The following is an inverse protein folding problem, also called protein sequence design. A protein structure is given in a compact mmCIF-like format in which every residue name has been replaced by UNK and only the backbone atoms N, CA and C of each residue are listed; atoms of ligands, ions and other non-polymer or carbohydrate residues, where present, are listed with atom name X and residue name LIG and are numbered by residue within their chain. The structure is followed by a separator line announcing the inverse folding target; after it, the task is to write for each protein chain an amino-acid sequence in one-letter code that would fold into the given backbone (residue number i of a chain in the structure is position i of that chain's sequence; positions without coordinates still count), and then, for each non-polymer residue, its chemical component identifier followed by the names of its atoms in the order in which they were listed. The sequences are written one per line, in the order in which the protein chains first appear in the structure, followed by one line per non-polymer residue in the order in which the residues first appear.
data_IF_164915366121
#
_entry.id   IF_164915366121
#
_cell.length_a   1.000
_cell.length_b   1.000
_cell.length_c   1.000
_cell.angle_alpha   90.00
_cell.angle_beta   90.00
_cell.angle_gamma   90.00
#
_symmetry.space_group_name_H-M   'P 1'
#
loop_
_entity.id
_entity.type
_entity.pdbx_description
1 polymer ?
#
# COMPACT_ATOMS: atom_id res chain seq x y z
N UNK A 1 23.23 -31.65 14.43
CA UNK A 1 22.86 -30.93 14.55
C UNK A 1 22.70 -30.71 14.50
N UNK A 2 22.99 -30.68 14.41
CA UNK A 2 22.38 -30.30 14.03
C UNK A 2 22.58 -29.40 13.76
N UNK A 3 22.00 -29.26 13.33
CA UNK A 3 21.76 -28.82 13.27
C UNK A 3 22.10 -28.45 12.45
N UNK A 4 21.91 -28.29 12.54
CA UNK A 4 21.47 -27.94 12.21
C UNK A 4 20.99 -27.54 11.99
N UNK A 5 20.94 -27.46 12.04
CA UNK A 5 20.31 -27.03 12.01
C UNK A 5 20.46 -26.48 11.87
N UNK A 6 20.72 -26.46 11.58
CA UNK A 6 20.43 -25.38 11.17
C UNK A 6 20.51 -25.24 11.09
N UNK A 7 19.93 -25.52 10.40
CA UNK A 7 19.65 -24.95 10.16
C UNK A 7 19.76 -24.20 9.53
N UNK A 8 20.22 -23.83 9.35
CA UNK A 8 19.89 -23.43 8.82
C UNK A 8 20.25 -22.57 8.78
N UNK A 9 20.32 -23.01 8.64
CA UNK A 9 19.67 -22.21 8.05
C UNK A 9 20.07 -21.78 7.83
N UNK A 10 19.97 -21.90 7.49
CA UNK A 10 19.32 -21.14 7.10
C UNK A 10 19.37 -21.12 6.43
N UNK A 11 19.79 -21.01 6.27
CA UNK A 11 19.60 -19.98 6.31
C UNK A 11 19.32 -19.73 6.04
N UNK A 12 19.62 -19.56 5.72
CA UNK A 12 18.86 -18.68 5.56
C UNK A 12 19.17 -18.45 4.64
N UNK A 13 19.51 -18.56 4.24
CA UNK A 13 19.13 -17.97 3.97
C UNK A 13 19.12 -17.67 3.33
N UNK A 14 18.76 -17.56 3.38
CA UNK A 14 18.40 -17.32 2.46
C UNK A 14 18.01 -16.64 3.11
N UNK A 15 17.73 -16.91 3.27
CA UNK A 15 17.00 -16.57 3.01
C UNK A 15 16.55 -15.79 2.90
N UNK A 16 17.09 -15.82 4.22
CA UNK A 16 16.97 -14.62 4.51
C UNK A 16 16.52 -13.84 3.55
N UNK A 17 16.87 -14.00 2.61
CA UNK A 17 16.60 -13.79 1.90
C UNK A 17 15.05 -13.25 1.45
N UNK A 18 14.67 -12.66 2.86
CA UNK A 18 13.38 -12.03 2.57
C UNK A 18 13.48 -10.57 1.95
N UNK A 19 12.55 -11.19 1.03
CA UNK A 19 12.34 -9.89 0.33
C UNK A 19 11.26 -8.61 0.62
N UNK A 20 10.53 -9.50 1.44
CA UNK A 20 9.33 -8.92 2.15
C UNK A 20 9.83 -7.96 3.41
N UNK A 21 8.56 -6.79 3.29
CA UNK A 21 9.22 -5.85 4.21
C UNK A 21 7.66 -5.42 5.04
N UNK A 22 7.63 -4.11 5.54
CA UNK A 22 6.59 -3.63 6.49
C UNK A 22 6.41 -2.49 6.11
N UNK A 23 5.05 -1.56 5.50
CA UNK A 23 5.46 -0.14 5.54
C UNK A 23 4.01 0.64 6.06
N UNK A 24 4.28 1.66 6.10
CA UNK A 24 3.01 2.26 6.74
C UNK A 24 2.73 3.46 5.42
N UNK A 25 1.13 3.78 5.64
CA UNK A 25 1.14 4.54 4.45
C UNK A 25 -0.72 4.56 4.66
N UNK A 26 -1.11 5.37 3.61
CA UNK A 26 -2.35 5.61 3.24
C UNK A 26 -3.24 4.74 2.10
N UNK A 27 -4.29 4.39 2.58
CA UNK A 27 -4.47 3.50 1.91
C UNK A 27 -5.68 4.26 0.38
N UNK A 28 -5.84 4.58 -0.60
CA UNK A 28 -6.67 4.96 -1.40
C UNK A 28 -7.86 4.18 -2.23
N UNK A 29 -8.97 4.80 -2.65
CA UNK A 29 -9.38 3.69 -4.05
C UNK A 29 -9.05 4.42 -4.99
N UNK A 30 -8.24 3.03 -6.04
CA UNK A 30 -7.58 3.63 -6.86
C UNK A 30 -8.10 3.76 -8.48
N UNK A 31 -9.44 3.51 -8.37
CA UNK A 31 -9.72 4.27 -9.51
C UNK A 31 -10.03 5.99 -9.42
N UNK A 32 -10.47 6.09 -8.22
CA UNK A 32 -10.79 7.62 -8.06
C UNK A 32 -9.23 8.67 -7.94
N UNK A 33 -7.93 7.42 -7.54
CA UNK A 33 -6.59 8.12 -7.23
C UNK A 33 -6.05 8.03 -8.61
N UNK A 34 -6.33 7.10 -9.71
CA UNK A 34 -6.05 7.32 -11.10
C UNK A 34 -6.41 8.79 -11.73
N UNK A 35 -7.59 8.62 -11.33
CA UNK A 35 -8.23 9.70 -12.31
C UNK A 35 -8.17 11.51 -11.59
N UNK A 36 -7.67 11.43 -10.63
CA UNK A 36 -6.69 12.78 -10.24
C UNK A 36 -5.75 12.85 -10.66
N UNK A 37 -5.28 11.79 -10.61
CA UNK A 37 -3.53 12.14 -11.12
C UNK A 37 -3.47 12.33 -12.71
N UNK A 38 -4.63 11.87 -13.26
CA UNK A 38 -4.78 12.14 -14.21
C UNK A 38 -4.76 13.76 -14.58
N UNK A 39 -5.35 14.63 -13.73
CA UNK A 39 -6.26 15.62 -14.10
C UNK A 39 -4.98 16.96 -13.64
N UNK A 40 -3.93 15.95 -12.89
CA UNK A 40 -2.68 16.88 -12.46
C UNK A 40 -1.90 17.27 -13.85
N UNK A 41 -1.46 18.78 -13.96
CA UNK A 41 -0.99 19.15 -14.72
C UNK A 41 0.31 18.60 -14.85
N UNK A 42 1.23 18.26 -15.80
CA UNK A 42 2.59 17.26 -15.72
C UNK A 42 3.46 18.28 -15.75
N UNK A 43 3.06 19.79 -16.35
CA UNK A 43 4.10 20.49 -16.12
C UNK A 43 4.11 21.72 -14.79
N UNK A 44 3.31 21.22 -13.75
CA UNK A 44 2.94 21.85 -12.68
C UNK A 44 4.37 21.63 -11.60
N UNK A 45 4.72 22.22 -10.57
CA UNK A 45 5.87 22.57 -10.02
C UNK A 45 5.56 20.94 -8.93
N UNK A 46 6.99 20.69 -8.59
CA UNK A 46 6.65 19.87 -7.57
C UNK A 46 6.34 19.91 -6.18
N UNK A 47 6.63 21.15 -5.73
CA UNK A 47 5.40 21.56 -4.75
C UNK A 47 4.64 21.62 -5.07
N UNK A 48 3.54 21.70 -5.98
CA UNK A 48 2.45 21.75 -5.98
C UNK A 48 1.90 20.31 -5.95
N UNK A 49 2.63 19.78 -6.65
CA UNK A 49 2.40 17.86 -6.78
C UNK A 49 2.26 17.73 -5.41
N UNK A 50 3.13 18.08 -4.18
CA UNK A 50 2.86 17.29 -2.68
C UNK A 50 1.97 17.70 -2.58
N UNK A 51 1.41 19.22 -2.48
CA UNK A 51 -0.10 19.63 -1.66
C UNK A 51 -0.76 19.05 -2.58
N UNK A 52 -0.89 18.78 -3.46
CA UNK A 52 -1.81 17.99 -4.38
C UNK A 52 -1.73 16.24 -3.88
N UNK A 53 -1.43 16.26 -3.93
CA UNK A 53 -0.79 14.48 -3.45
C UNK A 53 -1.57 14.48 -1.91
N UNK A 54 -1.44 15.39 -0.95
CA UNK A 54 -2.42 15.22 0.31
C UNK A 54 -3.34 14.93 0.08
N UNK A 55 -3.91 15.88 -0.85
CA UNK A 55 -5.76 16.41 -0.77
C UNK A 55 -6.06 14.70 -1.64
N UNK A 56 -5.22 14.67 -2.81
CA UNK A 56 -6.03 13.55 -3.43
C UNK A 56 -6.13 12.06 -2.01
N UNK A 57 -5.12 12.02 -1.56
CA UNK A 57 -5.60 11.07 -0.34
C UNK A 57 -6.57 11.08 0.05
N UNK A 58 -6.64 11.97 0.81
CA UNK A 58 -8.42 11.92 1.38
C UNK A 58 -9.38 12.39 1.05
N UNK A 59 -9.20 12.85 -0.48
CA UNK A 59 -10.16 12.78 -1.14
C UNK A 59 -10.69 11.35 -2.16
N UNK A 60 -9.71 10.60 -2.43
CA UNK A 60 -9.84 9.64 -2.83
C UNK A 60 -9.52 8.03 -1.50
N UNK A 61 -10.09 8.62 -0.17
CA UNK A 61 -10.30 7.71 0.79
C UNK A 61 -10.89 6.45 0.28
N UNK A 62 -10.50 5.38 0.59
CA UNK A 62 -11.41 4.31 0.17
C UNK A 62 -12.82 4.23 0.82
N UNK A 63 -13.72 3.62 0.35
CA UNK A 63 -15.36 3.40 0.34
C UNK A 63 -15.59 2.40 0.50
N UNK A 64 -17.06 1.76 0.77
CA UNK A 64 -17.24 1.11 1.04
C UNK A 64 -17.76 0.18 -0.10
N UNK A 65 -17.66 0.69 -1.25
CA UNK A 65 -17.65 0.13 -2.14
C UNK A 65 -16.43 -0.37 -3.24
N UNK A 66 -15.39 0.48 -2.78
CA UNK A 66 -14.25 -0.06 -3.56
C UNK A 66 -13.86 -1.68 -3.69
N UNK A 67 -13.07 -1.66 -5.08
CA UNK A 67 -12.64 -2.84 -4.88
C UNK A 67 -11.47 -2.74 -5.43
N UNK A 68 -10.94 -1.80 -5.77
CA UNK A 68 -9.15 -1.68 -6.47
C UNK A 68 -8.79 -0.88 -5.64
N UNK A 69 -7.44 -0.88 -4.50
CA UNK A 69 -7.08 -0.15 -4.07
C UNK A 69 -5.36 0.07 -4.75
N UNK A 70 -4.63 1.40 -4.02
CA UNK A 70 -3.52 2.05 -3.90
C UNK A 70 -2.95 2.19 -2.36
N UNK A 71 -1.92 2.37 -2.26
CA UNK A 71 -1.41 2.31 -0.91
C UNK A 71 -0.07 3.50 -1.27
N UNK A 72 -0.41 4.51 -0.43
CA UNK A 72 0.91 5.82 -0.97
C UNK A 72 1.71 5.73 0.28
N UNK A 73 3.06 5.56 0.00
CA UNK A 73 4.11 5.85 1.04
C UNK A 73 3.98 7.37 1.93
N UNK A 74 5.27 7.37 2.69
CA UNK A 74 5.37 8.44 2.74
C UNK A 74 6.32 9.77 2.18
N UNK A 75 6.64 9.02 0.98
CA UNK A 75 7.55 9.61 0.38
C UNK A 75 6.50 10.27 -0.87
N UNK A 76 5.03 9.61 -0.69
CA UNK A 76 4.20 10.08 -1.72
C UNK A 76 3.96 9.18 -2.93
N UNK A 77 4.97 7.93 -2.85
CA UNK A 77 4.71 7.11 -4.37
C UNK A 77 3.96 6.10 -3.97
N UNK A 78 3.27 5.79 -5.16
CA UNK A 78 1.57 5.05 -5.00
C UNK A 78 2.11 3.47 -5.51
N UNK A 79 1.96 2.85 -4.95
CA UNK A 79 1.31 0.94 -5.37
C UNK A 79 0.36 0.54 -5.56
N UNK A 80 -0.22 -0.38 -6.70
CA UNK A 80 -1.47 -0.77 -7.05
C UNK A 80 -1.16 -2.13 -5.83
N UNK A 81 -2.29 -2.48 -5.13
CA UNK A 81 -2.49 -4.14 -4.84
C UNK A 81 -2.55 -4.69 -5.70
N UNK A 82 -1.87 -6.04 -5.35
CA UNK A 82 -2.69 -7.29 -6.05
C UNK A 82 -3.76 -7.44 -5.58
N UNK A 83 -4.33 -8.43 -6.78
CA UNK A 83 -5.40 -8.83 -6.27
C UNK A 83 -5.90 -9.66 -4.99
N UNK A 84 -4.96 -10.37 -4.29
CA UNK A 84 -5.23 -10.35 -3.41
C UNK A 84 -5.39 -9.10 -2.18
N UNK A 85 -4.51 -8.72 -2.47
CA UNK A 85 -4.15 -7.36 -1.34
C UNK A 85 -5.43 -6.13 -1.72
N UNK A 86 -6.21 -6.20 -2.71
CA UNK A 86 -7.11 -5.60 -3.06
C UNK A 86 -8.87 -6.08 -2.33
N UNK A 87 -8.74 -7.53 -2.11
CA UNK A 87 -9.64 -8.10 -1.42
C UNK A 87 -9.26 -7.94 -0.10
N UNK A 88 -8.58 -8.31 0.65
CA UNK A 88 -7.92 -8.03 2.13
C UNK A 88 -8.25 -6.65 2.24
N UNK A 89 -8.01 -5.49 1.27
CA UNK A 89 -8.38 -4.14 1.77
C UNK A 89 -9.95 -3.87 1.65
N UNK A 90 -10.49 -4.62 1.14
CA UNK A 90 -11.94 -4.17 0.61
C UNK A 90 -12.01 -4.47 2.11
N UNK A 91 -12.13 -5.58 2.65
CA UNK A 91 -12.74 -6.33 3.98
C UNK A 91 -12.29 -5.70 4.85
N UNK A 92 -11.09 -5.03 4.65
CA UNK A 92 -10.65 -4.45 6.03
C UNK A 92 -11.54 -2.82 6.38
N UNK A 93 -11.62 -2.56 5.15
CA UNK A 93 -13.29 -0.93 4.57
C UNK A 93 -13.89 -1.50 5.26
N UNK A 94 -14.79 -2.75 5.12
CA UNK A 94 -16.00 -2.95 5.14
C UNK A 94 -15.87 -2.91 6.56
N UNK A 95 -14.89 -3.68 7.67
CA UNK A 95 -15.03 -3.69 8.77
C UNK A 95 -14.70 -2.75 9.47
N UNK A 96 -13.58 -1.38 9.37
CA UNK A 96 -12.93 -0.66 10.44
C UNK A 96 -14.45 0.76 10.06
N UNK A 97 -14.99 0.60 8.51
CA UNK A 97 -15.65 1.62 8.36
C UNK A 97 -14.52 2.87 7.16
N UNK A 98 -15.99 3.85 6.60
CA UNK A 98 -15.21 4.44 6.13
C UNK A 98 -14.14 5.79 7.35
N UNK A 99 -13.28 6.21 6.64
CA UNK A 99 -12.42 7.44 7.40
C UNK A 99 -11.54 8.12 6.11
N UNK A 100 -11.89 9.53 6.72
CA UNK A 100 -10.96 10.78 5.58
C UNK A 100 -9.93 10.58 5.57
N UNK A 101 -9.07 9.94 6.46
CA UNK A 101 -7.59 9.11 6.09
C UNK A 101 -7.07 7.57 6.53
N UNK A 102 -7.19 7.18 5.76
CA UNK A 102 -7.17 5.56 6.35
C UNK A 102 -6.06 5.11 6.01
N UNK A 103 -5.47 4.86 6.96
CA UNK A 103 -3.89 4.35 7.78
C UNK A 103 -3.41 3.21 7.73
N UNK A 104 -2.89 2.65 6.84
CA UNK A 104 -2.62 1.30 7.24
C UNK A 104 -1.22 0.63 7.46
N UNK A 105 -1.02 -0.28 8.17
CA UNK A 105 0.27 -1.25 7.72
C UNK A 105 0.22 -2.66 6.91
N UNK A 106 0.66 -2.41 5.93
CA UNK A 106 0.90 -3.46 4.92
C UNK A 106 2.11 -4.58 5.24
N UNK A 107 2.21 -5.29 5.08
CA UNK A 107 3.25 -6.42 4.84
C UNK A 107 3.28 -6.80 3.64
N UNK A 108 4.31 -6.93 3.05
CA UNK A 108 4.32 -7.65 1.55
C UNK A 108 5.65 -7.52 1.32
N UNK A 109 5.24 -7.49 -0.65
CA UNK A 109 6.75 -7.44 -1.02
C UNK A 109 6.56 -6.07 -1.93
N UNK A 110 7.21 -5.14 -2.37
CA UNK A 110 7.26 -3.91 -3.65
C UNK A 110 7.54 -4.54 -4.47
N UNK A 111 6.98 -4.50 -6.08
CA UNK A 111 7.63 -5.16 -7.34
C UNK A 111 6.79 -4.14 -8.27
N UNK A 112 8.04 -3.05 -8.42
CA UNK A 112 8.08 -2.44 -9.30
C UNK A 112 7.04 -1.47 -8.46
N UNK A 113 6.03 -1.25 -9.60
CA UNK A 113 4.51 0.19 -9.00
C UNK A 113 3.43 -0.79 -8.26
N UNK A 114 3.47 -2.05 -7.99
CA UNK A 114 2.74 -3.42 -7.44
C UNK A 114 3.20 -3.43 -5.91
N UNK A 115 2.44 -4.10 -5.36
CA UNK A 115 2.15 -4.10 -4.11
C UNK A 115 1.90 -5.50 -3.78
N UNK A 116 2.73 -6.57 -3.38
CA UNK A 116 2.04 -7.73 -3.37
C UNK A 116 1.68 -7.88 -1.81
N UNK A 117 0.54 -7.97 -1.46
CA UNK A 117 0.06 -7.87 -0.10
C UNK A 117 0.09 -9.23 0.64
N UNK A 118 0.54 -8.98 2.07
CA UNK A 118 0.96 -10.79 2.66
C UNK A 118 -0.21 -10.41 3.76
N UNK A 119 -0.08 -9.27 4.22
CA UNK A 119 -1.39 -8.73 5.28
C UNK A 119 -1.20 -7.08 5.56
N UNK A 120 -2.87 -6.61 5.65
CA UNK A 120 -2.83 -4.94 5.57
C UNK A 120 -3.98 -5.49 7.31
N UNK A 121 -3.33 -3.96 7.58
CA UNK A 121 -4.44 -3.75 9.45
C UNK A 121 -4.28 -2.34 9.05
N UNK A 122 -5.72 -1.63 9.56
CA UNK A 122 -5.49 -0.11 10.05
C UNK A 122 -4.39 0.18 10.91
N UNK A 123 -4.21 1.34 10.85
CA UNK A 123 -3.18 2.00 11.75
C UNK A 123 -3.71 3.07 12.33
N UNK A 124 -4.72 3.80 12.24
CA UNK A 124 -5.62 4.96 13.04
C UNK A 124 -6.96 4.55 13.49
#
# INVERSE_FOLDING_TARGET
MSVIKRPGAFILLASGLSFGGSWRGALVDLRCFESEEHNVNPGDSLTYVDRNRSWEIRFCAPRLKSKSFAFVDADGLSFRLDPDGNRRAAELVRKTGKRDLFQVVVNGEKNGNKLMVDSIAASN
#
